data_IF_922079205062
#
_entry.id   IF_922079205062
#
_cell.length_a   1.000
_cell.length_b   1.000
_cell.length_c   1.000
_cell.angle_alpha   90.00
_cell.angle_beta   90.00
_cell.angle_gamma   90.00
#
_symmetry.space_group_name_H-M   'P 1'
#
loop_
_entity.id
_entity.type
_entity.pdbx_description
1 polymer ?
#
# COMPACT_ATOMS: atom_id res chain seq x y z
N UNK A 1 -18.52 6.05 15.93
CA UNK A 1 -18.30 6.01 14.72
C UNK A 1 -17.05 6.54 14.14
N UNK A 2 -16.08 6.19 13.93
CA UNK A 2 -15.03 6.43 13.74
C UNK A 2 -15.47 7.16 11.65
N UNK A 3 -16.35 6.55 11.82
CA UNK A 3 -16.52 5.89 10.34
C UNK A 3 -16.18 7.54 8.98
N UNK A 4 -15.96 8.16 9.35
CA UNK A 4 -15.87 9.34 7.97
C UNK A 4 -14.22 10.02 8.28
N UNK A 5 -13.64 9.05 9.10
CA UNK A 5 -12.08 9.53 9.28
C UNK A 5 -11.22 9.05 7.93
N UNK A 6 -10.60 9.58 7.60
CA UNK A 6 -9.30 9.37 6.80
C UNK A 6 -8.61 8.71 7.50
N UNK A 7 -7.39 7.95 6.54
CA UNK A 7 -6.58 6.71 7.13
C UNK A 7 -5.71 7.91 7.98
N UNK A 8 -4.62 7.04 9.16
CA UNK A 8 -4.17 7.66 9.39
C UNK A 8 -2.56 7.75 9.38
N UNK A 9 -1.48 7.92 9.92
CA UNK A 9 -0.20 7.30 9.69
C UNK A 9 -0.01 5.76 10.12
N UNK A 10 -0.77 5.38 11.59
CA UNK A 10 -0.92 4.32 11.77
C UNK A 10 -1.74 3.31 11.43
N UNK A 11 -2.80 3.41 10.64
CA UNK A 11 -3.75 3.04 9.62
C UNK A 11 -2.69 2.41 8.73
N UNK A 12 -2.01 3.26 7.91
CA UNK A 12 -1.64 3.01 6.65
C UNK A 12 -0.33 1.98 6.97
N UNK A 13 0.19 2.39 8.21
CA UNK A 13 1.62 1.53 8.45
C UNK A 13 1.17 0.16 8.67
N UNK A 14 -0.30 0.26 9.63
CA UNK A 14 -0.93 -0.89 9.37
C UNK A 14 -1.27 -1.87 8.57
N UNK A 15 -1.75 -1.00 7.60
CA UNK A 15 -2.14 -1.77 6.22
C UNK A 15 -0.61 -2.35 5.43
N UNK A 16 0.39 -1.82 5.52
CA UNK A 16 1.35 -2.02 4.81
C UNK A 16 1.97 -3.38 5.51
N UNK A 17 1.73 -3.20 6.92
CA UNK A 17 2.32 -4.43 7.73
C UNK A 17 1.77 -6.20 7.38
N UNK A 18 0.13 -6.20 6.91
CA UNK A 18 -0.47 -6.51 6.61
C UNK A 18 -0.20 -7.12 5.25
N UNK A 19 -0.32 -5.95 4.03
CA UNK A 19 0.06 -6.56 2.80
C UNK A 19 1.77 -7.15 2.49
N UNK A 20 2.44 -6.85 3.74
CA UNK A 20 3.80 -7.09 3.76
C UNK A 20 3.69 -9.13 4.15
N UNK A 21 2.99 -9.16 5.27
CA UNK A 21 2.40 -10.68 5.64
C UNK A 21 2.11 -11.04 4.21
N UNK A 22 1.25 -10.80 3.83
CA UNK A 22 0.36 -11.67 2.35
C UNK A 22 1.53 -11.75 1.26
N UNK A 23 2.71 -10.94 1.28
CA UNK A 23 3.71 -11.17 0.08
C UNK A 23 4.85 -12.31 0.78
N UNK A 24 5.18 -12.28 1.82
CA UNK A 24 5.39 -13.37 2.40
C UNK A 24 4.87 -14.63 2.54
N UNK A 25 3.50 -14.50 2.78
CA UNK A 25 2.52 -15.77 2.58
C UNK A 25 2.58 -16.27 1.19
N UNK A 26 2.45 -15.32 0.17
CA UNK A 26 2.62 -16.00 -1.37
C UNK A 26 3.77 -17.14 -1.83
N UNK A 27 4.60 -16.67 -1.15
CA UNK A 27 5.97 -17.12 -1.56
C UNK A 27 6.28 -18.18 -0.83
N UNK A 28 5.72 -18.41 0.02
CA UNK A 28 5.29 -19.79 0.83
C UNK A 28 4.07 -21.05 0.55
N UNK A 29 3.36 -20.17 -0.41
CA UNK A 29 2.70 -21.23 -1.40
C UNK A 29 2.97 -21.59 -2.57
N UNK A 30 3.45 -20.66 -2.84
CA UNK A 30 5.03 -21.23 -4.30
C UNK A 30 5.73 -22.22 -3.62
N UNK A 31 6.40 -21.68 -2.84
CA UNK A 31 7.63 -23.28 -2.25
C UNK A 31 6.93 -24.31 -1.94
N UNK A 32 5.60 -24.11 -1.49
CA UNK A 32 5.06 -25.32 -1.16
C UNK A 32 4.37 -26.37 -2.37
N UNK A 33 4.22 -25.58 -3.68
CA UNK A 33 3.29 -25.99 -4.49
C UNK A 33 1.95 -25.84 -4.74
N UNK A 34 1.78 -24.96 -3.84
CA UNK A 34 -0.21 -24.48 -3.91
C UNK A 34 -0.76 -23.43 -4.56
N UNK A 35 0.39 -23.00 -5.78
CA UNK A 35 0.11 -21.86 -6.37
C UNK A 35 0.96 -21.87 -7.50
N UNK A 36 0.73 -21.25 -9.07
CA UNK A 36 1.59 -21.70 -9.70
C UNK A 36 2.39 -20.49 -9.73
N UNK A 37 3.76 -20.40 -10.40
CA UNK A 37 4.72 -19.48 -10.71
C UNK A 37 3.88 -18.01 -11.13
N UNK A 38 3.24 -18.23 -12.18
CA UNK A 38 2.23 -17.21 -12.78
C UNK A 38 1.19 -16.36 -11.72
N UNK A 39 0.54 -17.24 -11.06
CA UNK A 39 -0.49 -16.42 -10.51
C UNK A 39 0.20 -15.83 -9.37
N UNK A 40 0.95 -16.44 -8.88
CA UNK A 40 2.14 -15.67 -7.72
C UNK A 40 2.71 -14.25 -8.40
N UNK A 41 2.89 -14.51 -8.90
CA UNK A 41 3.54 -13.00 -10.11
C UNK A 41 2.28 -12.02 -10.15
N UNK A 42 1.12 -12.35 -10.54
CA UNK A 42 -0.27 -11.69 -10.38
C UNK A 42 0.18 -10.68 -9.84
N UNK A 43 -0.28 -12.01 -8.38
CA UNK A 43 -0.82 -11.59 -6.93
C UNK A 43 0.01 -10.25 -6.36
N UNK A 44 1.42 -11.04 -6.60
CA UNK A 44 2.64 -9.97 -5.94
C UNK A 44 2.53 -8.75 -6.69
N UNK A 45 2.05 -8.58 -7.93
CA UNK A 45 1.80 -7.09 -8.83
C UNK A 45 0.97 -6.49 -7.99
N UNK A 46 -0.37 -6.90 -7.84
CA UNK A 46 -1.37 -6.29 -7.26
C UNK A 46 -0.81 -5.96 -5.54
N UNK A 47 -0.18 -6.83 -4.94
CA UNK A 47 0.29 -6.12 -3.71
C UNK A 47 1.24 -5.11 -3.79
N UNK A 48 2.13 -5.25 -5.12
CA UNK A 48 3.05 -4.33 -4.81
C UNK A 48 2.12 -2.53 -4.93
N UNK A 49 1.43 -2.97 -6.29
CA UNK A 49 0.39 -1.65 -6.17
C UNK A 49 -0.01 -0.73 -4.88
N UNK A 50 -0.66 -1.95 -4.37
CA UNK A 50 -1.50 -1.71 -2.83
C UNK A 50 -0.44 -0.70 -1.74
N UNK A 51 1.21 -1.39 -2.00
CA UNK A 51 2.21 -0.95 -0.77
C UNK A 51 2.44 0.05 -1.79
N UNK A 52 2.76 0.62 -2.77
CA UNK A 52 3.01 1.88 -3.47
C UNK A 52 1.72 3.02 -3.34
N UNK A 53 0.56 2.57 -2.91
CA UNK A 53 0.00 3.42 -3.05
C UNK A 53 -0.47 3.84 -1.32
N UNK A 54 0.00 3.32 -0.66
CA UNK A 54 0.22 3.26 0.84
C UNK A 54 1.35 4.06 1.47
N UNK A 55 2.54 3.66 0.86
CA UNK A 55 3.65 4.68 0.85
C UNK A 55 3.56 6.00 0.23
N UNK A 56 2.76 6.09 -0.66
CA UNK A 56 2.43 7.12 -1.41
C UNK A 56 1.71 8.24 -0.47
N UNK A 57 0.54 7.88 0.00
CA UNK A 57 0.02 8.34 1.34
C UNK A 57 0.34 9.16 2.07
N UNK A 58 1.60 8.04 2.58
CA UNK A 58 2.21 8.51 3.71
C UNK A 58 3.11 9.60 3.55
N UNK A 59 3.84 9.35 2.18
CA UNK A 59 4.65 10.77 1.71
C UNK A 59 3.71 11.71 1.85
N UNK A 60 2.51 11.62 1.54
CA UNK A 60 1.72 12.98 1.04
C UNK A 60 0.80 13.48 2.52
N UNK A 61 1.35 12.95 3.31
CA UNK A 61 0.73 13.58 5.05
C UNK A 61 2.13 13.83 5.18
N UNK A 62 3.23 13.22 4.92
CA UNK A 62 4.35 13.77 5.45
C UNK A 62 4.61 15.64 4.79
N UNK A 63 4.42 15.09 3.37
CA UNK A 63 4.12 16.83 3.19
C UNK A 63 3.43 17.80 3.47
N UNK A 64 2.51 17.59 3.86
CA UNK A 64 1.47 18.35 4.20
C UNK A 64 2.14 18.57 5.82
N UNK A 65 2.31 17.88 6.72
CA UNK A 65 2.51 18.40 8.11
C UNK A 65 3.98 19.20 7.63
N UNK A 66 4.82 19.43 6.59
CA UNK A 66 5.86 19.65 6.59
C UNK A 66 5.37 21.12 6.23
N UNK A 67 4.63 21.51 4.87
CA UNK A 67 4.36 22.33 4.98
C UNK A 67 3.08 23.60 6.01
N UNK A 68 2.56 23.13 7.03
CA UNK A 68 1.76 23.48 7.56
C UNK A 68 0.49 22.97 7.27
N UNK A 69 0.25 22.39 6.25
CA UNK A 69 -1.47 22.19 6.04
C UNK A 69 -1.89 20.63 6.86
N UNK A 70 -2.70 20.16 6.59
CA UNK A 70 -3.80 19.30 7.27
C UNK A 70 -3.50 17.86 6.45
N UNK A 71 -2.57 17.07 7.20
CA UNK A 71 -2.22 15.51 6.88
C UNK A 71 -3.40 14.56 6.96
N UNK A 72 -4.58 14.68 7.23
CA UNK A 72 -6.18 14.73 6.83
C UNK A 72 -6.55 15.05 5.33
N UNK A 73 -5.85 15.73 4.58
CA UNK A 73 -6.37 15.92 3.45
C UNK A 73 -5.93 15.19 2.65
N UNK A 74 -4.49 14.49 2.81
CA UNK A 74 -3.82 13.37 2.04
C UNK A 74 -4.96 11.74 1.41
N UNK A 75 -4.82 11.84 0.70
CA UNK A 75 -5.87 10.49 -0.02
C UNK A 75 -5.41 9.41 -0.60
N UNK A 76 -5.55 8.49 -0.82
CA UNK A 76 -5.20 7.26 -1.71
C UNK A 76 -5.10 8.12 -3.29
N UNK A 77 -4.13 7.56 -4.09
CA UNK A 77 -4.17 8.26 -5.20
C UNK A 77 -4.57 6.94 -6.29
N UNK A 78 -4.69 6.75 -7.47
CA UNK A 78 -5.14 5.71 -8.40
C UNK A 78 -3.49 4.86 -8.75
N UNK A 79 -3.61 4.07 -8.89
CA UNK A 79 -2.51 2.91 -9.00
C UNK A 79 -1.73 3.32 -10.14
N UNK A 80 -2.32 4.13 -11.20
CA UNK A 80 -1.50 4.77 -12.57
C UNK A 80 -0.06 5.78 -12.20
N UNK A 81 -1.61 6.53 -11.41
CA UNK A 81 -0.90 7.92 -10.90
C UNK A 81 0.58 7.89 -10.47
N UNK A 82 0.81 6.94 -9.01
CA UNK A 82 1.54 6.59 -8.45
C UNK A 82 2.44 5.76 -9.01
N UNK A 83 2.44 5.09 -10.32
CA UNK A 83 3.24 4.20 -10.50
C UNK A 83 3.82 5.10 -11.65
N UNK A 84 3.26 5.67 -12.34
CA UNK A 84 3.76 6.45 -13.32
C UNK A 84 4.51 7.52 -12.94
N UNK A 85 4.43 7.94 -11.51
CA UNK A 85 5.23 8.84 -10.68
C UNK A 85 6.74 8.27 -10.32
N UNK A 86 6.51 6.95 -9.97
CA UNK A 86 7.75 5.97 -9.70
C UNK A 86 8.75 5.73 -10.92
N UNK A 87 8.19 5.70 -12.27
CA UNK A 87 8.60 5.70 -13.45
C UNK A 87 9.06 6.93 -13.73
#
# INVERSE_FOLDING_TARGET
>A
MANGSKPTDSDALAHIRELVAQEKALREQVQHGEISTDEEQERLRGLEVELDQCWDLLRQRRALRETGGDPREAAVRPADEVEGYLN
#
